data_IF_317196894031
#
_entry.id   IF_317196894031
#
_cell.length_a   1.000
_cell.length_b   1.000
_cell.length_c   1.000
_cell.angle_alpha   90.00
_cell.angle_beta   90.00
_cell.angle_gamma   90.00
#
_symmetry.space_group_name_H-M   'P 1'
#
loop_
_entity.id
_entity.type
_entity.pdbx_description
1 polymer ?
#
# COMPACT_ATOMS: atom_id res chain seq x y z
N UNK A 1 -12.19 -15.31 5.95
CA UNK A 1 -11.97 -15.68 4.94
C UNK A 1 -10.80 -15.72 3.90
N UNK A 2 -10.38 -16.71 3.51
CA UNK A 2 -8.96 -16.85 2.86
C UNK A 2 -9.48 -16.41 1.28
N UNK A 3 -8.49 -15.32 0.87
CA UNK A 3 -9.16 -14.96 -0.35
C UNK A 3 -8.38 -16.19 -1.78
N UNK A 4 -9.70 -16.77 -2.28
CA UNK A 4 -9.52 -17.84 -3.22
C UNK A 4 -8.30 -17.82 -3.90
N UNK A 5 -7.97 -15.93 -4.56
CA UNK A 5 -6.86 -15.18 -5.34
C UNK A 5 -5.73 -15.62 -5.10
N UNK A 6 -5.32 -15.67 -3.80
CA UNK A 6 -3.55 -15.55 -3.38
C UNK A 6 -3.24 -16.55 -3.26
N UNK A 7 -2.38 -16.81 -4.02
CA UNK A 7 -1.38 -18.24 -4.22
C UNK A 7 -0.80 -18.01 -3.30
N UNK A 8 -0.10 -18.81 -2.37
CA UNK A 8 0.96 -19.04 -1.45
C UNK A 8 2.66 -18.86 -2.28
N UNK A 9 3.08 -17.65 -1.70
CA UNK A 9 4.29 -17.09 -2.04
C UNK A 9 3.99 -16.13 -3.30
N UNK A 10 2.97 -15.79 -3.93
CA UNK A 10 2.86 -14.36 -4.76
C UNK A 10 2.72 -13.03 -4.01
N UNK A 11 3.68 -12.36 -4.52
CA UNK A 11 3.44 -11.21 -3.86
C UNK A 11 2.34 -10.42 -3.98
N UNK A 12 1.28 -9.54 -2.77
CA UNK A 12 0.18 -9.70 -2.52
C UNK A 12 -0.27 -8.51 -3.28
N UNK A 13 0.42 -7.82 -4.44
CA UNK A 13 0.09 -7.00 -5.49
C UNK A 13 -0.75 -7.02 -6.35
N UNK A 14 -1.60 -8.34 -6.11
CA UNK A 14 -3.02 -8.69 -6.90
C UNK A 14 -3.96 -7.64 -6.28
N UNK A 15 -4.22 -6.34 -6.60
CA UNK A 15 -4.59 -5.56 -6.34
C UNK A 15 -5.65 -5.36 -7.64
N UNK A 16 -6.70 -5.81 -7.89
CA UNK A 16 -7.77 -5.47 -8.57
C UNK A 16 -8.59 -5.13 -7.98
N UNK A 17 -9.58 -3.42 -8.36
CA UNK A 17 -10.60 -3.30 -7.40
C UNK A 17 -11.50 -3.93 -7.01
N UNK A 18 -12.00 -5.05 -7.69
CA UNK A 18 -12.68 -6.23 -6.84
C UNK A 18 -11.91 -7.60 -5.76
N UNK A 19 -10.72 -7.29 -5.74
CA UNK A 19 -10.53 -8.02 -4.59
C UNK A 19 -9.94 -7.18 -3.39
N UNK A 20 -9.60 -5.98 -4.03
CA UNK A 20 -9.64 -5.07 -2.76
C UNK A 20 -10.69 -4.72 -2.34
N UNK A 21 -11.49 -4.28 -3.07
CA UNK A 21 -12.79 -4.24 -2.38
C UNK A 21 -13.66 -5.91 -1.69
N UNK A 22 -13.64 -6.79 -1.58
CA UNK A 22 -14.05 -7.94 -0.92
C UNK A 22 -13.22 -8.56 -0.20
N UNK A 23 -11.57 -7.83 -0.09
CA UNK A 23 -10.90 -8.27 1.15
C UNK A 23 -10.84 -7.41 1.97
N UNK A 24 -11.55 -6.24 1.91
CA UNK A 24 -12.03 -4.83 2.85
C UNK A 24 -10.78 -4.02 3.01
N UNK A 25 -9.95 -3.91 1.83
CA UNK A 25 -8.47 -3.01 1.68
C UNK A 25 -7.63 -3.01 3.34
N UNK A 26 -7.17 -2.13 3.59
CA UNK A 26 -6.74 -2.06 4.85
C UNK A 26 -7.28 -2.19 6.11
N UNK A 27 -7.70 -2.71 7.18
CA UNK A 27 -8.96 -2.93 8.18
C UNK A 27 -8.21 -2.03 8.93
N UNK A 28 -7.79 -0.83 8.74
CA UNK A 28 -7.98 0.89 9.03
C UNK A 28 -7.91 1.41 8.27
N UNK A 29 -8.37 1.74 7.25
CA UNK A 29 -9.19 2.19 6.60
C UNK A 29 -10.62 2.24 6.38
N UNK A 30 -11.08 1.29 6.95
CA UNK A 30 -12.39 0.65 7.29
C UNK A 30 -12.48 1.32 8.20
N UNK A 31 -11.91 1.07 9.47
CA UNK A 31 -11.89 1.30 10.92
C UNK A 31 -11.67 2.86 10.85
N UNK A 32 -10.60 3.39 10.89
CA UNK A 32 -10.48 5.05 11.21
C UNK A 32 -11.85 5.67 10.92
N UNK A 33 -12.38 5.69 9.65
CA UNK A 33 -13.67 6.49 9.25
C UNK A 33 -14.70 6.16 10.14
N UNK A 34 -15.01 4.92 10.38
CA UNK A 34 -16.45 4.71 11.19
C UNK A 34 -16.13 4.75 12.46
N UNK A 35 -14.25 4.64 13.15
CA UNK A 35 -14.86 4.61 14.80
C UNK A 35 -14.42 5.95 14.90
N UNK A 36 -13.83 6.45 14.39
CA UNK A 36 -13.41 7.79 14.73
C UNK A 36 -11.52 7.67 15.28
N UNK A 37 -11.27 6.82 15.39
CA UNK A 37 -9.68 6.25 15.66
C UNK A 37 -8.86 7.35 14.65
N UNK A 38 -8.10 7.76 14.84
CA UNK A 38 -6.72 8.32 14.07
C UNK A 38 -6.21 7.25 13.48
N UNK A 39 -5.38 8.03 12.22
CA UNK A 39 -4.62 7.17 11.27
C UNK A 39 -3.47 8.11 10.44
N UNK A 40 -2.50 7.70 10.12
CA UNK A 40 -1.60 8.06 10.28
C UNK A 40 -0.93 6.69 8.61
N UNK A 41 -0.55 7.88 7.72
CA UNK A 41 0.14 6.56 6.52
C UNK A 41 1.35 6.85 6.26
N UNK A 42 2.41 6.30 6.31
CA UNK A 42 4.40 6.95 6.04
C UNK A 42 4.51 5.92 4.89
N UNK A 43 6.02 6.39 3.87
CA UNK A 43 6.55 5.21 3.49
C UNK A 43 6.93 4.11 3.59
N UNK A 44 6.48 3.36 3.36
CA UNK A 44 6.87 1.99 3.85
C UNK A 44 8.47 1.16 2.65
N UNK A 45 8.76 2.17 1.35
CA UNK A 45 9.91 1.36 1.19
C UNK A 45 9.04 1.25 -0.82
N UNK A 46 9.68 0.33 -1.49
CA UNK A 46 9.18 0.13 -2.89
C UNK A 46 9.25 -1.20 -3.37
N UNK A 47 8.63 -1.75 -4.22
CA UNK A 47 8.50 -3.25 -4.66
C UNK A 47 9.81 -3.21 -5.38
N UNK A 48 10.24 -4.66 -5.76
CA UNK A 48 11.30 -4.66 -6.70
C UNK A 48 10.96 -5.28 -8.45
N UNK A 49 9.24 -6.10 -8.19
CA UNK A 49 8.59 -6.55 -9.28
C UNK A 49 7.22 -5.74 -8.92
N UNK A 50 6.74 -6.02 -10.53
CA UNK A 50 5.58 -5.83 -9.98
C UNK A 50 4.65 -6.72 -11.29
N UNK A 51 2.93 -7.04 -11.03
CA UNK A 51 2.38 -7.90 -11.81
C UNK A 51 1.57 -7.24 -12.52
N UNK A 52 1.58 -7.15 -14.03
CA UNK A 52 0.38 -6.47 -14.79
C UNK A 52 -0.87 -7.62 -14.70
N UNK A 53 -2.06 -7.00 -14.06
CA UNK A 53 -3.27 -8.02 -14.42
C UNK A 53 -3.82 -7.96 -16.20
N UNK A 54 -4.09 -8.42 -16.59
CA UNK A 54 -4.34 -8.60 -17.71
C UNK A 54 -5.54 -9.54 -18.66
N UNK A 55 -6.76 -8.54 -19.58
CA UNK A 55 -7.47 -9.59 -19.55
C UNK A 55 -7.42 -10.61 -20.45
N UNK A 56 -8.47 -11.96 -19.93
CA UNK A 56 -8.14 -13.14 -20.46
C UNK A 56 -9.54 -13.96 -19.87
N UNK A 57 -10.49 -14.30 -21.36
CA UNK A 57 -11.39 -14.58 -21.36
C UNK A 57 -11.15 -16.27 -20.97
N UNK A 58 -10.31 -16.72 -20.89
CA UNK A 58 -10.26 -18.43 -20.45
C UNK A 58 -10.24 -18.59 -18.91
N UNK A 59 -9.99 -17.55 -18.64
CA UNK A 59 -10.07 -17.45 -16.54
C UNK A 59 -11.29 -17.05 -15.86
N UNK A 60 -11.68 -17.20 -14.61
CA UNK A 60 -12.68 -17.87 -13.82
C UNK A 60 -13.23 -15.71 -13.69
N UNK A 61 -11.76 -15.01 -13.45
CA UNK A 61 -12.31 -13.76 -13.62
C UNK A 61 -12.12 -12.88 -14.42
N UNK A 62 -12.28 -13.45 -15.61
CA UNK A 62 -11.92 -12.60 -17.06
C UNK A 62 -10.51 -11.92 -16.96
N UNK A 63 -9.02 -12.03 -16.11
CA UNK A 63 -8.34 -11.71 -16.26
C UNK A 63 -7.16 -12.88 -15.58
N UNK A 64 -6.00 -12.28 -16.29
CA UNK A 64 -4.74 -13.06 -15.56
C UNK A 64 -3.60 -12.34 -15.05
N UNK A 65 -3.12 -12.62 -14.40
CA UNK A 65 -1.56 -11.98 -13.93
C UNK A 65 -0.49 -12.11 -15.09
N UNK A 66 0.62 -11.04 -15.58
CA UNK A 66 1.59 -11.35 -16.24
C UNK A 66 2.67 -10.59 -15.98
N UNK A 67 3.79 -11.36 -15.55
CA UNK A 67 4.78 -10.82 -14.90
C UNK A 67 5.71 -12.39 -14.58
N UNK A 68 6.56 -11.92 -13.44
CA UNK A 68 7.01 -11.02 -13.10
C UNK A 68 7.71 -9.48 -13.75
N UNK A 69 7.00 -8.36 -13.58
CA UNK A 69 8.00 -7.22 -14.06
C UNK A 69 8.67 -6.46 -13.35
N UNK A 70 10.02 -6.61 -13.44
CA UNK A 70 11.07 -5.27 -12.85
C UNK A 70 10.51 -3.82 -12.80
N UNK A 71 9.69 -3.57 -11.81
CA UNK A 71 9.04 -1.78 -11.59
C UNK A 71 9.31 -1.68 -9.90
N UNK A 72 9.32 -0.05 -9.48
CA UNK A 72 9.36 0.33 -8.18
C UNK A 72 7.74 1.52 -7.86
N UNK A 73 7.10 0.52 -7.29
CA UNK A 73 5.93 1.23 -7.03
C UNK A 73 6.05 1.70 -5.65
N UNK A 74 5.63 2.79 -5.28
CA UNK A 74 5.81 2.85 -3.78
C UNK A 74 4.62 1.98 -3.04
N UNK A 75 5.24 1.66 -1.82
CA UNK A 75 4.62 1.64 -0.59
C UNK A 75 4.21 1.87 0.42
N UNK A 76 3.39 1.69 1.31
CA UNK A 76 2.86 2.86 2.32
C UNK A 76 2.54 1.86 3.26
N UNK A 77 2.68 2.18 4.74
CA UNK A 77 2.55 1.63 5.72
C UNK A 77 1.09 2.74 6.64
N UNK A 78 0.34 1.93 7.55
CA UNK A 78 -0.41 3.02 8.11
C UNK A 78 -0.37 2.54 9.74
N UNK A 79 -0.93 3.36 10.39
CA UNK A 79 -0.37 3.14 11.65
C UNK A 79 -1.85 3.48 12.66
N UNK A 80 -2.69 2.77 13.33
CA UNK A 80 -3.90 2.95 13.65
C UNK A 80 -3.44 3.29 15.40
N UNK A 81 -4.22 4.47 15.31
CA UNK A 81 -3.61 4.86 16.60
C UNK A 81 -4.84 4.66 17.73
N UNK A 82 -5.03 5.15 19.04
CA UNK A 82 -6.12 5.01 19.90
C UNK A 82 -7.25 6.52 19.63
N UNK A 83 -8.42 6.92 19.95
CA UNK A 83 -9.08 8.09 19.68
C UNK A 83 -8.34 8.94 20.42
N UNK A 84 -8.09 10.27 20.24
CA UNK A 84 -7.56 11.24 20.51
C UNK A 84 -5.97 11.38 20.85
N UNK A 85 -5.40 10.43 20.33
CA UNK A 85 -3.82 9.95 20.48
C UNK A 85 -3.25 10.33 19.31
N UNK A 86 -3.40 11.64 17.94
CA UNK A 86 -2.80 11.91 17.09
C UNK A 86 -0.93 12.20 17.63
N UNK A 87 -1.12 13.01 18.36
CA UNK A 87 0.25 13.44 18.81
C UNK A 87 1.16 11.79 18.80
N UNK A 88 0.70 11.35 19.50
CA UNK A 88 1.28 9.75 19.84
C UNK A 88 1.51 9.11 17.78
N UNK A 89 0.67 9.18 17.01
CA UNK A 89 1.08 8.76 15.66
C UNK A 89 1.82 9.55 15.47
N UNK A 90 1.90 10.60 15.44
CA UNK A 90 3.31 11.47 14.99
C UNK A 90 4.36 11.53 15.39
N UNK A 91 4.33 10.70 16.82
CA UNK A 91 6.14 10.66 17.02
C UNK A 91 6.21 8.91 16.67
N UNK A 92 5.26 8.12 16.20
CA UNK A 92 5.54 7.01 15.74
C UNK A 92 6.29 7.22 14.79
N UNK A 93 5.18 7.85 13.86
CA UNK A 93 5.84 7.93 12.06
C UNK A 93 7.03 8.74 11.94
N UNK A 94 7.07 9.78 13.08
CA UNK A 94 8.16 10.52 12.83
C UNK A 94 9.59 10.03 12.90
N UNK A 95 9.36 8.70 13.97
CA UNK A 95 10.84 8.13 14.73
C UNK A 95 10.95 7.25 13.26
N UNK A 96 9.54 6.52 12.79
CA UNK A 96 9.63 5.20 11.65
C UNK A 96 10.38 6.18 9.86
N UNK A 97 10.10 6.76 9.91
CA UNK A 97 10.52 7.77 9.04
C UNK A 97 11.98 8.05 9.08
N UNK A 98 12.23 8.91 10.04
CA UNK A 98 14.06 9.18 10.96
C UNK A 98 14.63 8.19 10.71
N UNK A 99 14.23 6.81 11.03
CA UNK A 99 15.03 5.77 10.72
C UNK A 99 15.64 4.50 9.41
N UNK A 100 14.13 5.22 8.81
CA UNK A 100 14.36 4.03 7.48
C UNK A 100 14.51 5.02 6.18
N UNK A 101 14.24 6.31 6.06
CA UNK A 101 14.13 7.19 4.93
C UNK A 101 13.84 6.71 3.65
N UNK A 102 12.58 6.11 3.99
CA UNK A 102 12.20 5.37 2.67
C UNK A 102 11.33 5.81 1.45
N UNK A 103 11.21 7.60 2.05
CA UNK A 103 10.69 8.43 1.07
C UNK A 103 11.68 8.60 -0.01
N UNK A 104 11.23 8.85 -0.96
CA UNK A 104 11.75 9.08 -2.66
C UNK A 104 11.34 9.64 -3.65
N UNK A 105 11.43 11.34 -4.41
CA UNK A 105 10.74 11.41 -5.25
C UNK A 105 11.04 10.28 -6.38
N UNK A 106 9.85 10.18 -7.47
CA UNK A 106 9.80 10.01 -8.25
C UNK A 106 11.08 10.23 -9.63
N UNK A 107 12.04 9.52 -10.64
CA UNK A 107 12.51 9.50 -11.28
C UNK A 107 11.92 10.89 -12.17
N UNK A 108 13.37 12.04 -12.19
CA UNK A 108 12.86 13.23 -13.16
C UNK A 108 11.85 14.20 -11.90
N UNK A 109 11.57 14.11 -11.10
CA UNK A 109 10.73 15.10 -10.52
C UNK A 109 11.71 14.98 -9.13
N UNK A 110 12.98 15.56 -9.16
CA UNK A 110 13.22 16.26 -7.50
C UNK A 110 12.59 17.62 -7.04
N UNK A 111 13.38 17.88 -5.77
CA UNK A 111 13.19 19.17 -5.33
C UNK A 111 12.94 20.56 -6.13
N UNK A 112 12.19 21.03 -5.77
CA UNK A 112 12.12 22.74 -6.39
C UNK A 112 13.13 23.73 -5.77
N UNK A 113 13.73 24.70 -6.78
CA UNK A 113 14.48 24.89 -5.73
C UNK A 113 13.55 26.17 -5.15
N UNK A 114 14.82 26.10 -3.80
CA UNK A 114 13.93 26.69 -2.78
C UNK A 114 13.35 25.81 -2.14
N UNK A 115 13.14 24.60 -2.01
CA UNK A 115 12.20 23.13 -1.11
C UNK A 115 13.27 22.50 -0.06
N UNK A 116 12.91 22.45 1.27
CA UNK A 116 14.00 21.95 2.32
C UNK A 116 13.95 20.34 1.56
#
# INVERSE_FOLDING_TARGET
MSNPDLVPGEPSLKTDLDTFRSAGGSFAVNLSPVSGLPAIVVPAGFTRVVYDRVPDAGEPNGSRLEGPKPDQVPVAMEFLGRQFDEARLFEIASAYEGATRHRRPPKGFGPLAGEP
#
